data_IF_441596030896
#
_entry.id   IF_441596030896
#
_cell.length_a   1.000
_cell.length_b   1.000
_cell.length_c   1.000
_cell.angle_alpha   90.00
_cell.angle_beta   90.00
_cell.angle_gamma   90.00
#
_symmetry.space_group_name_H-M   'P 1'
#
loop_
_entity.id
_entity.type
_entity.pdbx_description
1 polymer ?
#
# COMPACT_ATOMS: atom_id res chain seq x y z
N UNK A 1 -28.49 -52.39 -2.70
CA UNK A 1 -27.57 -52.16 -1.23
C UNK A 1 -25.53 -51.84 -1.37
N UNK A 2 -25.20 -53.04 -1.49
CA UNK A 2 -23.77 -52.65 -1.81
C UNK A 2 -23.41 -51.69 -2.33
N UNK A 3 -24.06 -51.01 -3.28
CA UNK A 3 -23.88 -49.51 -3.33
C UNK A 3 -23.86 -48.23 -2.36
N UNK A 4 -25.06 -48.40 -1.81
CA UNK A 4 -25.40 -47.69 -0.63
C UNK A 4 -24.62 -47.70 0.30
N UNK A 5 -23.88 -48.88 0.90
CA UNK A 5 -22.59 -49.03 1.92
C UNK A 5 -21.68 -48.47 1.28
N UNK A 6 -21.30 -48.59 0.39
CA UNK A 6 -19.89 -48.02 -0.37
C UNK A 6 -20.11 -46.18 -0.63
N UNK A 7 -21.47 -45.84 -0.88
CA UNK A 7 -21.42 -43.86 -1.05
C UNK A 7 -21.79 -43.82 0.57
N UNK A 8 -22.25 -44.35 2.06
CA UNK A 8 -21.79 -44.22 3.14
C UNK A 8 -20.39 -43.90 3.74
N UNK A 9 -19.66 -45.04 3.21
CA UNK A 9 -18.39 -45.20 3.25
C UNK A 9 -17.83 -44.10 2.77
N UNK A 10 -17.91 -43.38 1.69
CA UNK A 10 -16.96 -42.17 1.61
C UNK A 10 -17.35 -41.06 1.26
N UNK A 11 -18.86 -40.67 2.20
CA UNK A 11 -19.29 -39.45 2.94
C UNK A 11 -18.42 -39.72 4.24
N UNK A 12 -18.53 -40.27 4.76
CA UNK A 12 -17.99 -40.41 6.34
C UNK A 12 -16.34 -40.73 5.72
N UNK A 13 -15.50 -41.27 5.30
CA UNK A 13 -14.55 -40.85 4.99
C UNK A 13 -13.95 -39.22 4.29
N UNK A 14 -14.81 -38.85 3.60
CA UNK A 14 -14.68 -37.45 2.87
C UNK A 14 -14.97 -36.62 4.41
N UNK A 15 -15.70 -36.63 4.94
CA UNK A 15 -16.30 -35.91 6.43
C UNK A 15 -15.35 -36.18 7.48
N UNK A 16 -14.61 -37.52 7.73
CA UNK A 16 -13.23 -37.75 8.59
C UNK A 16 -12.19 -36.82 7.98
N UNK A 17 -12.12 -36.89 7.20
CA UNK A 17 -10.64 -36.71 6.42
C UNK A 17 -10.66 -34.56 6.14
N UNK A 18 -11.89 -34.00 6.04
CA UNK A 18 -12.22 -32.94 6.73
C UNK A 18 -12.18 -32.28 7.93
N UNK A 19 -12.64 -32.95 8.68
CA UNK A 19 -12.43 -32.45 10.09
C UNK A 19 -11.26 -32.62 10.35
N UNK A 20 -10.35 -33.75 10.02
CA UNK A 20 -9.14 -34.12 10.88
C UNK A 20 -7.94 -33.62 9.96
N UNK A 21 -8.01 -33.61 8.64
CA UNK A 21 -7.00 -32.79 7.78
C UNK A 21 -7.01 -31.50 7.34
N UNK A 22 -8.25 -30.77 6.90
CA UNK A 22 -8.41 -29.91 6.75
C UNK A 22 -8.28 -28.55 7.95
N UNK A 23 -8.90 -28.75 8.79
CA UNK A 23 -9.34 -28.12 10.46
C UNK A 23 -7.55 -27.98 11.31
N UNK A 24 -7.58 -26.63 10.83
CA UNK A 24 -6.08 -26.14 10.98
C UNK A 24 -5.49 -25.83 9.82
N UNK A 25 -5.64 -26.69 8.64
CA UNK A 25 -4.79 -26.56 7.80
C UNK A 25 -4.18 -25.28 7.55
N UNK A 26 -3.16 -24.35 6.73
CA UNK A 26 -2.59 -23.67 6.58
C UNK A 26 -1.93 -23.72 4.81
N UNK A 27 -2.93 -23.48 4.06
CA UNK A 27 -2.52 -23.82 2.92
C UNK A 27 -1.45 -22.82 2.36
N UNK A 28 -0.95 -22.86 1.25
CA UNK A 28 0.28 -22.23 0.48
C UNK A 28 -0.35 -21.10 -0.02
N UNK A 29 0.63 -20.16 -0.20
CA UNK A 29 -0.10 -19.07 -1.29
C UNK A 29 -0.11 -19.26 -2.66
N UNK A 30 -0.31 -18.51 -3.73
CA UNK A 30 -0.31 -18.86 -5.39
C UNK A 30 1.12 -18.92 -5.71
N UNK A 31 1.94 -18.06 -4.90
CA UNK A 31 3.25 -17.88 -5.32
C UNK A 31 4.31 -19.51 -4.22
N UNK A 32 3.48 -20.28 -3.52
CA UNK A 32 4.82 -20.65 -2.56
C UNK A 32 5.06 -22.00 -3.35
N UNK A 33 6.00 -22.71 -3.21
CA UNK A 33 6.50 -23.55 -4.01
C UNK A 33 5.45 -24.94 -3.61
N UNK A 34 5.06 -25.87 -3.79
CA UNK A 34 4.19 -26.91 -3.98
C UNK A 34 5.33 -28.13 -2.82
N UNK A 35 6.39 -27.91 -3.09
CA UNK A 35 7.21 -28.42 -1.81
C UNK A 35 7.88 -27.74 -0.80
N UNK A 36 7.45 -27.66 0.58
CA UNK A 36 8.35 -26.79 1.30
C UNK A 36 8.78 -27.32 2.53
N UNK A 37 10.22 -27.60 2.69
CA UNK A 37 10.93 -28.27 3.78
C UNK A 37 10.56 -30.27 3.64
N UNK A 38 10.68 -30.01 2.15
CA UNK A 38 10.20 -31.44 2.06
C UNK A 38 9.15 -32.19 2.52
N UNK A 39 7.71 -31.49 2.50
CA UNK A 39 6.66 -31.42 3.00
C UNK A 39 5.95 -30.91 1.63
N UNK A 40 4.61 -31.92 1.21
CA UNK A 40 4.18 -31.34 0.43
C UNK A 40 3.03 -30.65 0.82
N UNK A 41 2.86 -29.08 0.31
CA UNK A 41 2.30 -27.73 0.59
C UNK A 41 1.16 -27.85 -0.71
N UNK A 42 0.23 -27.97 -0.04
CA UNK A 42 -1.53 -27.70 -1.13
C UNK A 42 -2.02 -26.15 -1.02
N UNK A 43 -1.83 -26.10 -1.86
CA UNK A 43 -2.92 -24.61 -2.09
C UNK A 43 -3.93 -24.52 -2.17
N UNK A 44 -5.18 -23.74 -1.70
CA UNK A 44 -6.39 -23.60 -1.61
C UNK A 44 -7.10 -23.90 -2.25
N UNK A 45 -6.68 -23.78 -4.12
CA UNK A 45 -6.98 -24.47 -5.30
C UNK A 45 -6.59 -26.13 -5.48
N UNK A 46 -5.87 -26.71 -4.92
CA UNK A 46 -5.94 -28.15 -5.06
C UNK A 46 -6.50 -28.80 -3.85
N UNK A 47 -6.49 -28.43 -2.89
CA UNK A 47 -7.71 -28.87 -1.55
C UNK A 47 -9.12 -28.66 -2.23
N UNK A 48 -9.51 -27.75 -2.58
CA UNK A 48 -10.94 -27.42 -2.63
C UNK A 48 -11.05 -28.37 -4.31
N UNK A 49 -10.41 -28.57 -5.37
CA UNK A 49 -10.04 -29.34 -6.71
C UNK A 49 -10.35 -31.01 -5.91
N UNK A 50 -9.22 -31.29 -4.79
CA UNK A 50 -9.30 -32.44 -4.56
C UNK A 50 -11.34 -32.92 -3.80
N UNK A 51 -11.35 -31.79 -2.63
CA UNK A 51 -12.58 -32.30 -2.84
C UNK A 51 -13.77 -32.15 -3.47
N UNK A 52 -13.86 -31.35 -4.69
CA UNK A 52 -14.67 -31.63 -6.16
C UNK A 52 -14.44 -33.06 -6.85
N UNK A 53 -13.23 -33.72 -6.73
CA UNK A 53 -13.03 -34.88 -7.48
C UNK A 53 -13.96 -35.95 -6.11
N UNK A 54 -13.45 -36.00 -5.01
CA UNK A 54 -14.59 -36.87 -4.05
C UNK A 54 -15.71 -36.59 -4.28
N UNK A 55 -16.49 -35.40 -4.20
CA UNK A 55 -17.62 -35.43 -4.63
C UNK A 55 -18.18 -35.71 -6.17
N UNK A 56 -17.65 -35.95 -6.88
CA UNK A 56 -18.25 -36.30 -8.14
C UNK A 56 -18.13 -38.02 -8.29
N UNK A 57 -16.91 -38.25 -7.42
CA UNK A 57 -17.06 -40.08 -7.27
C UNK A 57 -18.24 -40.46 -6.28
N UNK A 58 -18.77 -39.66 -5.67
CA UNK A 58 -19.53 -40.10 -4.30
C UNK A 58 -21.06 -39.82 -5.31
N UNK A 59 -21.04 -39.09 -6.07
CA UNK A 59 -22.34 -38.36 -6.81
C UNK A 59 -22.15 -39.57 -7.99
N UNK A 60 -21.40 -39.93 -8.85
CA UNK A 60 -21.23 -41.27 -9.53
C UNK A 60 -21.75 -42.58 -9.13
N UNK A 61 -21.44 -42.68 -7.64
CA UNK A 61 -21.70 -43.89 -7.10
C UNK A 61 -23.62 -44.05 -6.90
N UNK A 62 -23.55 -43.02 -6.14
CA UNK A 62 -24.96 -42.35 -5.75
C UNK A 62 -26.03 -42.62 -7.55
N UNK A 63 -25.72 -41.69 -8.30
CA UNK A 63 -25.82 -41.85 -9.47
C UNK A 63 -26.35 -43.11 -9.74
N UNK A 64 -25.72 -44.08 -10.05
CA UNK A 64 -25.35 -45.59 -10.83
C UNK A 64 -26.57 -46.25 -9.81
N UNK A 65 -26.37 -46.15 -8.31
CA UNK A 65 -27.41 -46.96 -7.59
C UNK A 65 -28.95 -46.23 -7.95
N UNK A 66 -29.24 -44.92 -8.08
CA UNK A 66 -30.66 -44.31 -7.80
C UNK A 66 -30.95 -44.73 -9.31
N UNK A 67 -30.05 -44.52 -10.37
CA UNK A 67 -30.20 -45.26 -11.77
C UNK A 67 -31.14 -46.71 -11.52
N UNK A 68 -30.27 -47.54 -10.93
CA UNK A 68 -31.02 -49.08 -11.06
C UNK A 68 -32.24 -49.15 -9.98
N UNK A 69 -32.18 -48.72 -8.68
CA UNK A 69 -33.65 -48.42 -8.40
C UNK A 69 -34.57 -47.89 -9.31
N UNK A 70 -34.48 -46.79 -9.70
CA UNK A 70 -35.33 -45.82 -10.85
C UNK A 70 -36.01 -47.17 -11.97
N UNK A 71 -34.82 -48.16 -12.50
CA UNK A 71 -35.25 -48.94 -13.30
C UNK A 71 -35.90 -50.20 -12.47
N UNK A 72 -35.75 -50.42 -11.41
CA UNK A 72 -36.27 -52.19 -11.03
C UNK A 72 -37.40 -51.61 -10.51
N UNK A 73 -38.05 -50.35 -10.23
CA UNK A 73 -39.03 -49.78 -9.42
C UNK A 73 -39.95 -49.41 -10.76
N UNK A 74 -39.36 -49.17 -11.82
CA UNK A 74 -40.13 -48.63 -13.26
C UNK A 74 -40.56 -50.37 -14.08
N UNK A 75 -39.77 -51.21 -13.71
CA UNK A 75 -39.89 -52.54 -14.40
C UNK A 75 -41.35 -53.47 -13.44
N UNK A 76 -40.93 -53.03 -12.11
CA UNK A 76 -41.63 -53.37 -10.95
C UNK A 76 -42.82 -52.69 -10.95
N UNK A 77 -43.48 -51.88 -11.56
CA UNK A 77 -44.73 -51.49 -11.64
C UNK A 77 -45.40 -51.28 -13.00
N UNK A 78 -44.61 -51.54 -13.85
CA UNK A 78 -44.83 -51.87 -15.30
C UNK A 78 -45.76 -53.48 -15.37
N UNK A 79 -45.00 -54.59 -14.68
CA UNK A 79 -45.12 -55.70 -14.80
C UNK A 79 -45.81 -56.40 -13.57
N UNK A 80 -46.70 -55.42 -12.57
CA UNK A 80 -47.33 -55.89 -11.63
C UNK A 80 -48.64 -56.35 -11.97
N UNK A 81 -49.10 -57.76 -11.67
CA UNK A 81 -50.30 -58.53 -11.94
C UNK A 81 -51.42 -58.03 -11.45
N UNK A 82 -51.48 -57.10 -10.37
CA UNK A 82 -52.97 -56.75 -9.31
C UNK A 82 -53.33 -55.41 -10.56
N UNK A 83 -52.44 -54.26 -11.24
CA UNK A 83 -52.92 -52.85 -10.96
C UNK A 83 -51.24 -52.67 -12.26
N UNK A 84 -50.89 -52.94 -12.79
CA UNK A 84 -50.45 -52.43 -13.91
C UNK A 84 -50.29 -50.48 -13.90
N UNK A 85 -49.05 -49.80 -14.31
CA UNK A 85 -49.05 -48.49 -14.17
C UNK A 85 -49.18 -48.33 -15.64
N UNK A 86 -50.05 -47.08 -16.17
CA UNK A 86 -49.32 -47.19 -17.59
C UNK A 86 -47.56 -46.61 -17.61
N UNK A 87 -47.46 -46.88 -19.03
CA UNK A 87 -46.24 -46.44 -19.83
C UNK A 87 -45.82 -45.19 -19.90
N UNK A 88 -46.77 -43.99 -19.66
CA UNK A 88 -46.76 -42.80 -19.66
C UNK A 88 -46.52 -42.46 -17.95
N UNK A 89 -47.08 -43.04 -17.60
CA UNK A 89 -46.19 -42.45 -15.83
C UNK A 89 -44.88 -43.03 -15.28
N UNK A 90 -44.87 -44.25 -15.89
CA UNK A 90 -43.01 -44.76 -15.57
C UNK A 90 -42.64 -44.18 -16.44
N UNK A 91 -42.58 -43.51 -17.79
CA UNK A 91 -42.14 -42.37 -18.26
C UNK A 91 -41.49 -41.53 -17.78
N UNK A 92 -42.77 -40.54 -16.69
CA UNK A 92 -42.72 -39.15 -16.24
C UNK A 92 -41.88 -39.99 -15.00
N UNK A 93 -42.08 -40.83 -14.37
CA UNK A 93 -40.77 -40.92 -13.20
C UNK A 93 -39.36 -41.20 -13.58
N UNK A 94 -39.14 -42.05 -14.80
CA UNK A 94 -37.92 -42.10 -15.51
C UNK A 94 -37.51 -41.08 -15.67
N UNK A 95 -38.18 -39.83 -16.60
CA UNK A 95 -37.81 -38.74 -16.96
C UNK A 95 -37.37 -37.89 -15.71
N UNK A 96 -38.61 -37.87 -15.18
CA UNK A 96 -38.53 -36.47 -14.00
C UNK A 96 -37.82 -37.25 -12.69
N UNK A 97 -37.68 -38.25 -12.57
CA UNK A 97 -36.87 -38.73 -11.17
C UNK A 97 -38.06 -38.38 -10.08
N UNK A 98 -39.49 -38.30 -10.36
CA UNK A 98 -40.48 -38.57 -9.33
C UNK A 98 -41.79 -39.23 -9.40
N UNK A 99 -41.87 -39.42 -8.09
CA UNK A 99 -42.97 -40.13 -7.65
C UNK A 99 -43.92 -40.39 -8.57
N UNK A 100 -44.63 -41.10 -9.32
CA UNK A 100 -45.50 -40.74 -10.50
C UNK A 100 -46.72 -40.59 -9.91
N UNK A 101 -47.14 -39.99 -8.48
CA UNK A 101 -48.31 -39.70 -7.83
C UNK A 101 -48.38 -38.07 -8.00
N UNK A 102 -47.10 -37.41 -7.98
CA UNK A 102 -46.86 -36.15 -7.96
C UNK A 102 -47.08 -35.37 -9.62
N UNK A 103 -47.49 -36.60 -10.56
CA UNK A 103 -48.04 -36.04 -11.78
C UNK A 103 -49.20 -34.92 -11.27
N UNK A 104 -49.25 -33.47 -11.40
CA UNK A 104 -49.92 -32.93 -11.89
C UNK A 104 -50.74 -32.18 -13.22
N UNK A 105 -51.38 -34.04 -13.85
CA UNK A 105 -52.09 -33.71 -14.61
C UNK A 105 -53.57 -34.64 -14.84
N UNK A 106 -54.60 -33.70 -14.96
CA UNK A 106 -56.08 -34.48 -14.72
C UNK A 106 -56.60 -34.94 -13.35
N UNK A 107 -56.41 -33.79 -12.40
CA UNK A 107 -57.29 -33.93 -11.57
C UNK A 107 -58.15 -35.17 -10.50
N UNK A 108 -57.04 -36.32 -10.91
CA UNK A 108 -56.53 -37.54 -9.64
C UNK A 108 -55.17 -37.62 -9.37
N UNK A 109 -54.81 -37.10 -7.91
CA UNK A 109 -53.68 -37.84 -7.79
C UNK A 109 -53.61 -39.33 -7.34
N UNK A 110 -53.56 -39.98 -7.52
CA UNK A 110 -53.42 -41.48 -6.99
C UNK A 110 -52.33 -41.81 -6.49
N UNK A 111 -52.22 -41.27 -5.10
CA UNK A 111 -51.15 -41.86 -3.72
C UNK A 111 -51.47 -43.67 -3.68
N UNK A 112 -49.86 -43.76 -3.60
CA UNK A 112 -49.68 -45.02 -3.72
C UNK A 112 -50.73 -46.28 -2.67
N UNK A 113 -51.53 -47.23 -3.33
CA UNK A 113 -52.17 -47.77 -2.29
C UNK A 113 -51.44 -48.88 -1.62
N UNK A 114 -50.35 -49.26 -1.68
CA UNK A 114 -49.41 -50.43 -1.83
C UNK A 114 -47.84 -50.08 -0.97
N UNK A 115 -47.80 -51.33 0.45
CA UNK A 115 -46.60 -50.45 0.65
C UNK A 115 -45.45 -50.72 -0.51
N UNK A 116 -45.26 -51.55 -1.63
CA UNK A 116 -44.51 -51.76 -2.76
C UNK A 116 -44.83 -49.91 -2.89
N UNK A 117 -45.68 -49.64 -3.55
CA UNK A 117 -46.02 -48.19 -4.08
C UNK A 117 -45.06 -46.66 -3.28
N UNK A 118 -45.26 -46.98 -1.84
CA UNK A 118 -44.59 -46.84 -1.10
C UNK A 118 -43.51 -46.34 -0.68
N UNK A 119 -42.52 -47.70 -0.57
CA UNK A 119 -41.20 -47.93 -0.74
C UNK A 119 -40.86 -47.53 -2.06
N UNK A 120 -40.71 -47.81 -3.01
CA UNK A 120 -40.34 -46.96 -4.27
C UNK A 120 -41.01 -45.23 -4.32
N UNK A 121 -41.91 -44.72 -3.90
CA UNK A 121 -42.21 -43.75 -3.44
C UNK A 121 -40.51 -43.16 -2.77
N UNK A 122 -40.24 -43.48 -1.72
CA UNK A 122 -38.98 -43.37 -0.48
C UNK A 122 -38.26 -43.11 -1.04
N UNK A 123 -37.87 -44.15 -1.61
CA UNK A 123 -36.49 -44.54 -2.04
C UNK A 123 -36.25 -43.63 -3.49
N UNK A 124 -37.28 -43.11 -4.09
CA UNK A 124 -37.06 -41.86 -4.81
C UNK A 124 -36.83 -40.53 -4.30
N UNK A 125 -37.62 -40.28 -3.65
CA UNK A 125 -37.47 -38.67 -2.20
C UNK A 125 -36.49 -39.37 -1.93
N UNK A 126 -35.34 -40.05 -1.01
CA UNK A 126 -34.38 -40.31 -0.69
C UNK A 126 -33.27 -39.73 -1.77
N UNK A 127 -33.52 -40.11 -3.11
CA UNK A 127 -32.90 -39.52 -3.97
C UNK A 127 -32.86 -38.22 -4.27
N UNK A 128 -33.42 -37.66 -4.05
CA UNK A 128 -33.27 -35.83 -4.28
C UNK A 128 -32.79 -35.50 -3.10
N UNK A 129 -32.43 -36.05 -1.99
CA UNK A 129 -31.90 -35.14 -0.60
C UNK A 129 -30.38 -35.10 -1.02
N UNK A 130 -30.33 -36.35 -2.18
CA UNK A 130 -28.86 -36.29 -2.52
C UNK A 130 -28.12 -35.30 -3.02
N UNK A 131 -29.33 -34.54 -4.02
CA UNK A 131 -28.48 -33.35 -4.97
C UNK A 131 -28.45 -32.48 -4.13
N UNK A 132 -28.36 -32.38 -2.33
CA UNK A 132 -28.16 -30.89 -2.04
C UNK A 132 -26.81 -31.09 -1.07
N UNK A 133 -26.17 -32.44 -0.92
CA UNK A 133 -25.37 -32.91 0.09
C UNK A 133 -24.02 -32.02 -0.52
N UNK A 134 -23.55 -31.77 -2.46
CA UNK A 134 -22.54 -31.41 -2.98
C UNK A 134 -22.16 -29.70 -2.61
N UNK A 135 -23.02 -28.94 -2.29
CA UNK A 135 -23.00 -27.42 -2.12
C UNK A 135 -23.16 -27.78 -0.48
N UNK A 136 -23.74 -27.99 0.23
CA UNK A 136 -23.26 -28.46 1.16
C UNK A 136 -22.25 -28.50 2.14
N UNK A 137 -21.33 -29.58 1.60
CA UNK A 137 -19.94 -29.50 2.02
C UNK A 137 -18.87 -28.55 1.33
N UNK A 138 -19.11 -28.14 0.26
CA UNK A 138 -18.60 -27.64 -0.55
C UNK A 138 -18.76 -25.93 0.70
N UNK A 139 -19.73 -25.47 0.97
CA UNK A 139 -20.30 -24.48 1.54
C UNK A 139 -19.32 -24.19 3.05
N UNK A 140 -19.26 -25.65 3.36
CA UNK A 140 -18.65 -25.95 5.20
C UNK A 140 -17.37 -25.71 4.89
N UNK A 141 -16.27 -26.01 4.05
CA UNK A 141 -15.02 -25.11 3.50
C UNK A 141 -15.06 -23.38 3.49
N UNK A 142 -14.76 -23.13 4.52
CA UNK A 142 -14.12 -21.85 4.72
C UNK A 142 -12.51 -21.41 4.70
N UNK A 143 -11.87 -20.50 4.10
CA UNK A 143 -9.99 -20.03 3.81
C UNK A 143 -10.13 -18.82 4.24
N UNK A 144 -9.89 -18.25 5.26
CA UNK A 144 -9.28 -17.15 6.29
C UNK A 144 -7.56 -17.49 5.54
N UNK A 145 -7.95 -15.96 5.42
CA UNK A 145 -6.40 -15.39 5.24
C UNK A 145 -5.61 -15.04 6.74
N UNK A 146 -4.49 -16.00 7.11
CA UNK A 146 -3.72 -16.24 8.14
C UNK A 146 -2.13 -15.54 7.69
N UNK A 147 -1.98 -14.63 8.49
CA UNK A 147 -0.55 -14.23 8.65
C UNK A 147 0.06 -14.91 9.42
N UNK A 148 0.53 -15.61 9.52
CA UNK A 148 1.97 -16.27 10.42
C UNK A 148 3.47 -15.54 10.99
N UNK A 149 3.50 -15.11 11.95
CA UNK A 149 4.94 -14.58 12.24
C UNK A 149 5.63 -15.35 12.56
N UNK A 150 6.92 -15.39 10.46
CA UNK A 150 7.88 -16.04 10.42
C UNK A 150 9.25 -16.16 11.82
N UNK A 151 9.28 -17.62 12.28
CA UNK A 151 10.42 -17.25 13.31
C UNK A 151 11.69 -17.06 12.73
N UNK A 152 11.72 -17.09 11.31
CA UNK A 152 12.93 -17.05 10.94
C UNK A 152 13.46 -15.56 10.23
N UNK A 153 15.07 -15.34 10.77
CA UNK A 153 15.42 -14.19 10.75
C UNK A 153 15.90 -14.04 9.01
N UNK A 154 15.30 -12.61 8.31
CA UNK A 154 15.92 -12.64 6.98
C UNK A 154 16.47 -11.75 6.98
N UNK A 155 17.86 -11.47 6.25
CA UNK A 155 18.85 -10.34 6.02
C UNK A 155 17.95 -9.41 4.90
N UNK A 156 17.49 -8.23 5.13
CA UNK A 156 17.62 -7.49 4.12
C UNK A 156 18.27 -6.65 4.21
N UNK A 157 18.89 -5.99 2.52
CA UNK A 157 19.51 -5.46 2.28
C UNK A 157 19.27 -4.12 2.82
N UNK A 158 20.04 -3.33 4.20
CA UNK A 158 20.34 -2.18 4.46
C UNK A 158 21.33 -1.19 4.20
N UNK A 159 21.55 -0.45 3.30
CA UNK A 159 22.13 0.13 2.98
C UNK A 159 23.13 0.89 3.82
N UNK A 160 24.55 0.37 3.60
CA UNK A 160 25.39 1.63 4.48
C UNK A 160 26.10 2.92 3.47
N UNK A 161 26.02 3.50 4.24
CA UNK A 161 26.87 4.76 3.72
C UNK A 161 28.43 4.87 3.38
N UNK A 162 28.50 3.50 2.69
CA UNK A 162 30.29 3.79 2.69
C UNK A 162 30.31 3.72 0.21
N UNK A 163 30.19 4.55 0.02
CA UNK A 163 30.31 4.99 -1.43
C UNK A 163 30.83 4.43 -2.71
N UNK A 164 29.94 4.02 -3.90
CA UNK A 164 31.06 3.86 -4.84
C UNK A 164 31.62 5.36 -5.40
N UNK A 165 32.94 5.54 -5.34
CA UNK A 165 33.52 6.58 -5.92
C UNK A 165 33.09 7.09 -7.35
N UNK A 166 33.30 6.26 -8.32
CA UNK A 166 32.87 7.10 -9.53
C UNK A 166 31.28 7.20 -9.91
N UNK A 167 30.20 6.86 -9.34
CA UNK A 167 29.10 7.20 -9.78
C UNK A 167 28.75 8.70 -9.15
N UNK A 168 29.23 8.97 -7.81
CA UNK A 168 29.74 9.87 -7.20
C UNK A 168 30.16 11.22 -8.01
N UNK A 169 31.47 10.53 -8.26
CA UNK A 169 32.19 11.98 -9.51
C UNK A 169 31.34 11.98 -10.61
N UNK A 170 30.30 11.42 -11.39
CA UNK A 170 29.13 11.65 -12.33
C UNK A 170 28.94 12.90 -12.30
N UNK A 171 27.72 12.20 -10.53
CA UNK A 171 26.56 13.25 -10.05
C UNK A 171 27.37 14.65 -10.34
N UNK A 172 28.44 14.61 -9.78
CA UNK A 172 29.26 15.87 -9.04
C UNK A 172 30.22 16.93 -10.59
N UNK A 173 30.84 15.79 -11.52
CA UNK A 173 31.56 16.35 -12.25
C UNK A 173 31.17 16.38 -13.62
N UNK A 174 30.49 15.58 -14.25
CA UNK A 174 30.30 15.11 -15.46
C UNK A 174 28.62 14.84 -15.54
N UNK A 175 27.68 15.46 -14.40
CA UNK A 175 26.42 15.34 -14.44
C UNK A 175 26.11 17.06 -14.82
N UNK A 176 26.04 17.06 -16.54
CA UNK A 176 25.03 18.24 -16.50
C UNK A 176 23.39 18.17 -15.89
N UNK A 177 23.34 19.66 -16.18
CA UNK A 177 21.25 19.63 -15.75
C UNK A 177 20.70 18.87 -16.03
N UNK A 178 21.00 18.08 -17.02
CA UNK A 178 19.92 16.56 -17.51
C UNK A 178 20.10 15.27 -16.47
N UNK A 179 21.19 15.49 -16.16
CA UNK A 179 21.42 13.84 -14.65
C UNK A 179 21.21 14.41 -13.65
N UNK A 180 21.45 15.62 -13.24
CA UNK A 180 20.58 15.80 -11.62
C UNK A 180 19.27 16.33 -11.54
N UNK A 181 18.49 16.60 -12.43
CA UNK A 181 17.33 16.69 -12.99
C UNK A 181 16.31 14.99 -12.55
N UNK A 182 17.34 13.86 -13.49
CA UNK A 182 16.83 12.82 -13.00
C UNK A 182 17.01 11.99 -11.34
N UNK A 183 17.93 12.42 -10.75
CA UNK A 183 18.35 12.10 -9.34
C UNK A 183 17.12 13.01 -8.76
N UNK A 184 16.66 14.36 -9.23
CA UNK A 184 15.83 14.99 -8.45
C UNK A 184 14.09 14.80 -8.62
N UNK A 185 13.89 13.59 -9.75
CA UNK A 185 12.95 12.77 -10.62
C UNK A 185 12.36 11.50 -9.45
N UNK A 186 13.73 10.98 -9.15
CA UNK A 186 14.18 9.92 -8.17
C UNK A 186 13.68 10.31 -6.98
N UNK A 187 14.35 11.44 -6.21
CA UNK A 187 14.11 11.99 -4.67
C UNK A 187 12.39 12.53 -4.68
N UNK A 188 11.77 13.05 -5.53
CA UNK A 188 10.64 13.15 -5.78
C UNK A 188 9.83 12.22 -5.65
N UNK A 189 10.13 10.97 -6.40
CA UNK A 189 9.23 10.03 -6.45
C UNK A 189 9.33 8.83 -5.17
N UNK A 190 10.81 8.75 -4.48
CA UNK A 190 10.87 8.63 -3.50
C UNK A 190 10.02 9.58 -2.10
N UNK A 191 9.89 10.32 -1.88
CA UNK A 191 9.40 10.98 -1.03
C UNK A 191 7.58 10.64 -1.87
N UNK A 192 7.45 10.69 -2.31
CA UNK A 192 6.00 10.11 -3.16
C UNK A 192 5.62 8.65 -2.31
N UNK A 193 6.73 8.01 -2.64
CA UNK A 193 6.17 6.60 -2.29
C UNK A 193 6.55 6.48 -0.61
N UNK A 194 7.01 6.99 0.15
CA UNK A 194 7.20 6.91 1.53
C UNK A 194 5.84 7.34 2.01
N UNK A 195 4.92 8.71 1.16
CA UNK A 195 3.83 8.96 2.15
C UNK A 195 2.48 9.24 1.45
N UNK A 196 2.68 7.81 0.27
CA UNK A 196 1.19 7.55 -0.40
C UNK A 196 0.23 7.09 0.49
N UNK A 197 0.60 6.83 1.42
CA UNK A 197 -0.62 6.31 2.37
C UNK A 197 -1.37 6.87 3.14
N UNK A 198 -2.16 7.89 3.29
CA UNK A 198 -3.07 8.80 3.69
C UNK A 198 -3.73 8.78 5.05
N UNK A 199 -3.96 7.15 4.75
CA UNK A 199 -4.44 6.23 6.19
C UNK A 199 -3.21 6.57 7.45
N UNK A 200 -2.33 7.07 7.02
CA UNK A 200 -0.60 6.76 8.00
C UNK A 200 -0.28 8.36 8.28
N UNK A 201 -1.08 8.91 8.23
CA UNK A 201 -0.83 10.61 8.43
C UNK A 201 -2.17 11.26 9.08
N UNK A 202 -1.42 12.35 10.28
CA UNK A 202 -2.64 13.18 10.95
C UNK A 202 -2.91 14.41 10.06
N UNK A 203 -4.14 14.81 11.16
CA UNK A 203 -4.50 15.94 9.89
C UNK A 203 -3.56 17.59 9.93
N UNK A 204 -2.73 17.00 10.78
CA UNK A 204 -1.41 18.26 10.20
C UNK A 204 -0.29 17.10 9.40
N UNK A 205 -0.42 16.13 8.66
CA UNK A 205 0.78 15.39 8.13
C UNK A 205 1.77 14.89 8.38
N UNK A 206 1.75 14.77 10.23
CA UNK A 206 2.79 13.73 10.54
C UNK A 206 1.99 12.63 10.40
N UNK A 207 3.28 11.95 10.41
CA UNK A 207 2.80 10.01 10.75
C UNK A 207 2.07 9.92 12.16
N UNK A 208 1.59 8.48 11.87
CA UNK A 208 0.17 8.25 13.16
C UNK A 208 0.48 6.65 13.58
N UNK A 209 1.94 6.07 12.80
CA UNK A 209 2.63 4.98 13.28
C UNK A 209 3.71 5.24 14.22
N UNK A 210 4.58 6.19 13.42
CA UNK A 210 5.89 6.52 14.61
C UNK A 210 6.34 7.74 14.25
N UNK A 211 7.62 8.25 14.01
CA UNK A 211 8.17 9.29 14.58
C UNK A 211 8.18 10.17 12.54
N UNK A 212 7.82 9.42 11.42
CA UNK A 212 7.90 10.27 10.41
C UNK A 212 9.14 9.98 9.41
N UNK A 213 10.36 9.34 10.26
CA UNK A 213 11.71 8.92 10.11
C UNK A 213 11.24 7.74 8.99
N UNK A 214 11.38 7.77 7.81
CA UNK A 214 11.12 6.76 6.54
C UNK A 214 12.06 6.60 6.26
N UNK A 215 12.20 5.49 5.28
CA UNK A 215 13.44 4.90 4.43
C UNK A 215 12.36 4.32 3.12
N UNK A 216 12.85 4.41 2.13
CA UNK A 216 12.76 3.33 1.24
C UNK A 216 13.91 2.36 1.39
N UNK A 217 13.54 0.83 0.81
CA UNK A 217 14.15 -0.48 1.05
C UNK A 217 13.76 -1.13 -0.15
N UNK A 218 14.90 -1.34 -1.08
CA UNK A 218 14.37 -2.52 -1.69
C UNK A 218 13.81 -3.72 -1.46
N UNK A 219 12.48 -4.15 -2.39
CA UNK A 219 11.54 -5.02 -2.26
C UNK A 219 12.19 -5.94 -2.26
N UNK A 220 12.10 -6.94 -0.97
CA UNK A 220 12.29 -7.93 -0.15
C UNK A 220 11.24 -9.04 -0.13
N UNK A 221 10.21 -8.89 -0.21
CA UNK A 221 8.89 -10.03 0.22
C UNK A 221 8.03 -9.75 1.16
N UNK A 222 8.51 -8.59 2.27
CA UNK A 222 8.20 -8.32 3.63
C UNK A 222 7.05 -7.95 3.66
N UNK A 223 5.91 -8.76 4.48
CA UNK A 223 4.66 -7.88 4.37
C UNK A 223 4.76 -6.30 5.40
N UNK A 224 3.56 -5.98 5.26
CA UNK A 224 3.42 -4.68 5.96
C UNK A 224 3.32 -5.33 7.45
N UNK A 225 3.89 -4.47 8.38
CA UNK A 225 3.95 -4.84 9.97
C UNK A 225 5.09 -5.93 10.18
N UNK A 226 5.63 -6.30 9.42
CA UNK A 226 7.17 -6.73 9.78
C UNK A 226 8.07 -5.38 10.47
N UNK A 227 8.74 -6.11 11.57
CA UNK A 227 9.63 -5.69 12.01
C UNK A 227 11.07 -5.63 12.23
N UNK A 228 11.95 -4.55 11.69
CA UNK A 228 13.59 -4.66 11.15
C UNK A 228 14.42 -3.87 12.94
N UNK A 229 14.90 -4.61 12.97
CA UNK A 229 16.31 -4.63 14.16
C UNK A 229 17.53 -3.79 13.34
N UNK A 230 18.19 -2.93 13.76
CA UNK A 230 19.15 -1.72 13.83
C UNK A 230 19.33 -1.20 12.23
N UNK A 231 18.18 -0.71 11.96
CA UNK A 231 17.88 -0.04 10.73
C UNK A 231 18.93 1.76 10.73
N UNK A 232 19.05 1.63 9.85
CA UNK A 232 19.72 3.04 9.23
C UNK A 232 18.59 3.76 8.56
N UNK A 233 17.67 4.94 9.16
CA UNK A 233 16.73 5.65 8.27
C UNK A 233 17.64 6.90 8.55
N UNK A 234 17.08 7.77 7.22
CA UNK A 234 16.99 9.21 7.50
C UNK A 234 16.14 10.54 8.39
N UNK A 235 16.86 11.26 9.06
CA UNK A 235 15.87 11.34 9.97
C UNK A 235 15.88 13.30 9.93
N UNK A 236 14.86 13.59 10.05
CA UNK A 236 14.52 15.50 10.21
C UNK A 236 13.77 15.46 11.57
N UNK A 237 14.22 16.53 12.26
CA UNK A 237 13.25 16.88 13.87
C UNK A 237 12.93 18.31 13.62
N UNK A 238 12.25 19.10 12.71
CA UNK A 238 11.78 20.21 12.54
C UNK A 238 11.25 20.62 14.07
N UNK A 239 12.00 21.97 14.71
CA UNK A 239 11.59 22.27 16.38
C UNK A 239 10.63 23.36 15.88
N UNK A 240 10.38 23.91 15.12
CA UNK A 240 9.78 25.10 14.59
C UNK A 240 10.24 26.02 13.38
N UNK A 241 8.53 27.00 13.48
CA UNK A 241 8.74 27.58 12.24
C UNK A 241 8.66 28.96 12.35
N UNK A 242 9.51 30.31 12.32
CA UNK A 242 9.17 31.17 12.65
C UNK A 242 8.91 32.36 11.72
N UNK A 243 7.46 32.62 11.23
CA UNK A 243 7.44 33.53 10.27
C UNK A 243 7.22 34.89 10.62
N UNK A 244 8.05 35.82 9.98
CA UNK A 244 8.06 37.27 9.75
C UNK A 244 6.99 37.88 9.74
N UNK A 245 6.56 38.71 10.89
CA UNK A 245 5.05 39.62 10.93
C UNK A 245 4.99 41.25 10.41
N UNK A 246 6.36 41.79 10.39
CA UNK A 246 6.52 42.82 9.54
C UNK A 246 7.83 42.71 8.82
N UNK A 247 7.84 44.09 7.42
CA UNK A 247 9.21 44.08 6.83
C UNK A 247 10.17 44.26 7.46
N UNK A 248 10.70 45.08 8.22
CA UNK A 248 11.93 45.27 9.13
C UNK A 248 12.56 44.06 9.83
N UNK A 249 11.52 42.86 9.68
CA UNK A 249 12.70 41.94 10.56
C UNK A 249 13.13 40.82 9.14
N UNK A 250 12.82 40.87 7.92
CA UNK A 250 13.19 40.89 6.96
C UNK A 250 15.18 40.66 6.39
N UNK A 251 15.63 40.32 6.95
CA UNK A 251 17.09 40.41 6.74
C UNK A 251 17.50 40.51 5.19
N UNK A 252 17.89 42.05 4.17
CA UNK A 252 18.70 42.00 3.00
C UNK A 252 18.75 40.12 2.22
N UNK A 253 19.37 39.37 3.03
CA UNK A 253 19.65 38.08 3.13
C UNK A 253 19.36 36.90 2.79
N UNK A 254 17.88 37.31 3.61
CA UNK A 254 16.88 36.57 3.30
C UNK A 254 16.01 36.44 2.15
N UNK A 255 15.77 37.82 1.45
CA UNK A 255 15.25 38.06 0.51
C UNK A 255 15.40 38.04 -0.90
N UNK A 256 16.82 38.75 -0.82
CA UNK A 256 17.20 39.05 -2.07
C UNK A 256 17.50 37.91 -3.24
N UNK A 257 17.48 36.55 -3.12
CA UNK A 257 17.72 35.48 -3.74
C UNK A 257 16.84 34.69 -4.03
N UNK A 258 15.69 34.79 -3.43
CA UNK A 258 14.36 33.79 -3.28
C UNK A 258 13.86 33.58 -4.63
N UNK A 259 14.28 34.05 -5.91
CA UNK A 259 14.08 33.56 -7.47
C UNK A 259 15.41 33.71 -8.03
N UNK A 260 16.46 33.00 -7.08
CA UNK A 260 17.84 32.31 -7.78
C UNK A 260 17.54 31.17 -8.51
N UNK A 261 18.13 30.89 -9.67
CA UNK A 261 18.69 29.22 -10.20
C UNK A 261 19.66 28.83 -9.31
N UNK A 262 20.49 29.62 -7.88
CA UNK A 262 21.36 29.39 -7.62
C UNK A 262 20.76 29.05 -6.33
N UNK A 263 19.29 28.83 -6.28
CA UNK A 263 19.17 27.81 -5.03
C UNK A 263 18.58 26.44 -5.48
N UNK A 264 18.76 26.14 -6.90
CA UNK A 264 18.52 25.29 -7.16
C UNK A 264 19.49 24.44 -7.66
N UNK A 265 20.11 23.02 -7.32
CA UNK A 265 21.22 22.47 -7.66
C UNK A 265 20.75 21.77 -9.26
N UNK A 266 19.60 22.08 -9.77
CA UNK A 266 19.24 21.46 -11.13
C UNK A 266 19.30 22.96 -11.86
N UNK A 267 19.89 23.80 -11.74
CA UNK A 267 19.61 25.25 -12.54
C UNK A 267 18.09 25.88 -12.92
N UNK A 268 17.28 24.87 -12.30
CA UNK A 268 15.74 25.80 -12.43
C UNK A 268 15.42 26.20 -10.95
N UNK A 269 14.76 27.55 -11.58
CA UNK A 269 14.47 28.73 -10.22
C UNK A 269 13.20 27.76 -9.76
N UNK A 270 13.07 27.55 -8.18
CA UNK A 270 12.20 27.01 -7.29
C UNK A 270 10.42 27.77 -7.61
N UNK A 271 10.87 28.93 -7.79
CA UNK A 271 9.51 29.59 -7.82
C UNK A 271 8.93 30.20 -9.30
N UNK A 272 9.55 29.89 -10.50
CA UNK A 272 9.31 30.21 -12.03
C UNK A 272 7.97 29.49 -12.21
N UNK A 273 7.97 28.55 -11.55
CA UNK A 273 6.73 27.47 -11.94
C UNK A 273 5.20 28.76 -11.16
N UNK A 274 5.76 29.64 -10.38
CA UNK A 274 4.04 30.27 -9.94
C UNK A 274 3.44 29.64 -9.22
N UNK A 275 3.48 28.33 -8.59
CA UNK A 275 2.41 27.62 -8.16
C UNK A 275 2.17 28.13 -6.87
N UNK A 276 0.64 28.12 -5.98
CA UNK A 276 0.91 28.05 -4.71
C UNK A 276 0.97 27.14 -3.88
N UNK A 277 1.99 27.31 -3.00
CA UNK A 277 2.16 26.03 -2.03
C UNK A 277 3.90 25.76 -2.50
N UNK A 278 4.51 26.10 -3.19
CA UNK A 278 5.80 26.28 -3.75
C UNK A 278 6.60 26.39 -2.40
N UNK A 279 7.83 26.26 -1.81
CA UNK A 279 7.81 26.13 -0.55
C UNK A 279 9.58 26.32 -0.78
N UNK A 280 10.90 27.18 -0.60
CA UNK A 280 12.59 26.46 -0.60
C UNK A 280 12.35 27.17 0.86
N UNK A 281 13.55 25.79 1.38
CA UNK A 281 14.30 26.08 2.60
C UNK A 281 15.82 25.96 2.05
N UNK A 282 16.57 27.20 2.38
CA UNK A 282 17.99 27.44 1.78
C UNK A 282 18.63 28.09 2.75
N UNK A 283 20.03 28.37 2.63
CA UNK A 283 20.95 29.17 3.47
C UNK A 283 21.46 30.21 2.40
N UNK A 284 21.68 30.83 2.09
CA UNK A 284 22.06 32.54 1.14
C UNK A 284 23.33 33.03 2.35
N UNK A 285 24.55 33.24 1.90
CA UNK A 285 25.05 33.52 0.87
C UNK A 285 25.74 31.76 0.19
N UNK A 286 25.70 31.04 1.80
CA UNK A 286 25.87 30.01 1.28
C UNK A 286 25.41 28.95 0.47
N UNK A 287 25.67 29.12 -0.90
CA UNK A 287 25.35 28.31 -2.21
C UNK A 287 26.17 27.37 -2.49
N UNK A 288 25.91 26.21 -2.70
CA UNK A 288 26.76 24.98 -2.85
C UNK A 288 28.47 25.48 -3.67
N UNK A 289 29.19 25.39 -2.94
CA UNK A 289 30.75 25.65 -3.48
C UNK A 289 30.77 23.89 -4.14
N UNK A 290 31.14 24.08 -5.56
CA UNK A 290 32.16 22.71 -6.06
C UNK A 290 32.76 22.38 -5.24
N UNK A 291 32.31 21.16 -4.90
CA UNK A 291 33.09 19.69 -4.31
C UNK A 291 33.84 19.60 -5.20
N UNK A 292 35.16 18.95 -4.64
CA UNK A 292 36.27 18.25 -5.25
C UNK A 292 35.26 17.25 -5.81
N UNK A 293 35.89 16.80 -7.38
CA UNK A 293 34.85 15.91 -7.91
C UNK A 293 34.82 14.52 -7.38
N UNK A 294 36.47 14.12 -6.54
CA UNK A 294 36.63 13.18 -6.57
C UNK A 294 36.06 12.46 -5.29
N UNK A 295 35.69 13.36 -3.97
CA UNK A 295 35.51 12.70 -3.12
C UNK A 295 33.63 13.43 -2.39
N UNK A 296 33.71 11.64 -1.74
CA UNK A 296 32.10 11.79 -1.43
C UNK A 296 32.04 13.13 0.64
N UNK A 297 31.13 13.69 0.61
CA UNK A 297 31.15 14.74 1.44
C UNK A 297 30.86 13.99 2.40
N UNK A 298 32.05 14.54 3.49
CA UNK A 298 32.58 14.51 4.80
C UNK A 298 31.02 14.23 5.82
N UNK A 299 30.62 13.00 6.20
CA UNK A 299 29.42 13.07 7.17
C UNK A 299 29.84 13.85 8.35
N UNK A 300 28.35 14.25 7.97
CA UNK A 300 27.85 15.93 8.84
C UNK A 300 26.18 15.79 9.64
N UNK A 301 26.21 16.31 10.37
CA UNK A 301 25.10 16.46 11.47
C UNK A 301 24.73 17.95 11.32
N UNK A 302 23.48 18.03 10.51
CA UNK A 302 23.00 19.50 10.70
C UNK A 302 22.40 19.76 12.07
N UNK A 303 22.50 20.62 12.21
CA UNK A 303 21.63 21.66 13.45
C UNK A 303 21.56 23.01 13.82
N UNK A 304 20.40 23.81 13.49
CA UNK A 304 20.46 24.76 13.28
C UNK A 304 19.15 25.72 12.49
N UNK A 305 19.67 26.89 12.38
CA UNK A 305 18.43 27.63 11.21
C UNK A 305 18.93 27.84 9.63
N UNK A 306 17.65 27.41 8.99
CA UNK A 306 17.71 28.19 7.68
C UNK A 306 16.46 29.30 7.51
N UNK A 307 16.74 29.95 6.46
CA UNK A 307 16.06 30.77 5.59
C UNK A 307 14.63 29.88 5.12
N UNK A 308 13.23 29.45 5.16
CA UNK A 308 12.10 29.32 4.43
C UNK A 308 11.55 30.00 3.85
N UNK A 309 11.39 30.16 2.46
CA UNK A 309 10.10 31.01 1.94
C UNK A 309 9.13 29.88 1.16
N UNK A 310 7.85 30.48 1.37
CA UNK A 310 6.55 30.00 0.71
C UNK A 310 5.96 31.01 -0.49
N UNK A 311 5.84 30.27 -1.25
CA UNK A 311 4.14 30.89 -2.13
C UNK A 311 2.75 30.82 -1.73
N UNK A 312 2.44 31.58 -0.56
CA UNK A 312 1.30 31.44 -0.49
C UNK A 312 -0.02 31.80 -1.59
N UNK A 313 0.38 32.73 -2.87
CA UNK A 313 -0.77 33.14 -3.38
C UNK A 313 -0.39 34.05 -4.48
N UNK A 314 -0.78 34.11 -5.87
CA UNK A 314 -0.39 34.78 -7.05
C UNK A 314 -1.89 35.65 -7.37
N UNK A 315 -1.33 36.82 -7.47
CA UNK A 315 -2.98 37.83 -7.69
C UNK A 315 -2.58 38.12 -9.12
N UNK A 316 -3.59 38.39 -9.92
CA UNK A 316 -3.37 39.14 -11.44
C UNK A 316 -3.64 41.15 -10.87
N UNK A 317 -2.59 41.51 -11.24
CA UNK A 317 -2.91 42.73 -11.22
C UNK A 317 -3.40 43.43 -12.18
N UNK A 318 -5.04 43.61 -12.38
CA UNK A 318 -6.13 44.07 -12.62
C UNK A 318 -5.78 45.83 -12.93
N UNK A 319 -5.79 46.58 -11.60
CA UNK A 319 -5.77 47.22 -11.08
C UNK A 319 -4.37 47.91 -10.24
N UNK A 320 -3.37 48.85 -10.46
CA UNK A 320 -2.03 49.59 -10.67
C UNK A 320 -2.51 50.56 -8.66
N UNK A 321 -3.74 50.17 -8.40
CA UNK A 321 -4.01 50.69 -7.44
C UNK A 321 -4.00 50.04 -5.80
N UNK A 322 -4.21 48.78 -6.26
CA UNK A 322 -4.47 47.93 -5.03
C UNK A 322 -3.53 47.68 -4.39
N UNK A 323 -2.93 47.46 -2.60
CA UNK A 323 -2.16 47.32 -2.17
C UNK A 323 -1.68 46.15 -2.19
N UNK A 324 0.02 45.99 -2.41
CA UNK A 324 0.35 44.54 -2.68
C UNK A 324 0.20 43.43 -1.65
N UNK A 325 -0.24 42.11 -2.41
CA UNK A 325 -0.75 40.97 -1.24
C UNK A 325 -1.82 41.36 -0.43
N UNK A 326 -2.51 42.48 -0.49
CA UNK A 326 -4.10 42.12 0.27
C UNK A 326 -5.36 42.27 -0.68
N UNK A 327 -6.57 41.30 -0.29
CA UNK A 327 -7.62 40.90 -0.50
C UNK A 327 -6.90 39.91 -1.85
N UNK A 328 -5.93 38.84 -1.42
CA UNK A 328 -6.15 38.23 -2.32
C UNK A 328 -6.94 36.74 -2.12
N UNK A 329 -7.66 36.50 -2.87
CA UNK A 329 -8.69 35.68 -2.85
C UNK A 329 -8.38 33.84 -2.70
N UNK A 330 -9.10 33.55 -1.91
CA UNK A 330 -8.74 32.38 -1.49
C UNK A 330 -7.84 31.34 -1.82
N UNK A 331 -6.55 31.12 -1.00
CA UNK A 331 -5.84 30.53 -1.53
C UNK A 331 -5.84 28.84 -1.05
N UNK A 332 -5.17 27.72 -1.67
CA UNK A 332 -5.06 26.67 -0.57
C UNK A 332 -4.66 27.06 0.62
N UNK A 333 -4.33 27.61 1.19
CA UNK A 333 -4.17 27.63 2.56
C UNK A 333 -5.08 28.77 3.69
N UNK A 334 -6.31 29.30 3.04
CA UNK A 334 -7.39 30.04 3.02
C UNK A 334 -7.10 31.50 2.92
N UNK A 335 -7.52 32.01 3.51
CA UNK A 335 -7.76 33.13 3.93
C UNK A 335 -6.40 34.14 4.12
N UNK A 336 -5.84 34.23 3.81
CA UNK A 336 -4.23 35.00 3.82
C UNK A 336 -4.38 36.56 4.36
N UNK A 337 -5.65 37.01 4.38
CA UNK A 337 -5.55 38.35 5.17
C UNK A 337 -5.87 38.40 6.55
N UNK A 338 -6.16 36.91 6.80
CA UNK A 338 -6.31 36.98 8.27
C UNK A 338 -4.75 36.09 9.09
N UNK A 339 -3.88 35.90 8.06
CA UNK A 339 -2.85 35.15 8.71
C UNK A 339 -1.97 36.88 9.74
N UNK A 340 -1.64 36.42 10.86
CA UNK A 340 -0.97 37.57 11.28
C UNK A 340 0.50 37.91 10.77
N UNK A 341 0.74 37.08 10.10
CA UNK A 341 2.31 36.86 9.08
C UNK A 341 2.42 38.51 7.94
N UNK A 342 3.47 38.85 7.82
CA UNK A 342 3.90 40.04 6.92
C UNK A 342 4.27 39.36 5.30
N UNK A 343 3.32 39.30 4.30
CA UNK A 343 3.28 39.08 3.17
C UNK A 343 4.26 39.66 1.99
N UNK A 344 5.63 39.48 1.51
CA UNK A 344 6.34 40.31 0.91
C UNK A 344 5.86 39.88 -0.20
N UNK A 345 5.45 41.11 -1.14
CA UNK A 345 5.09 40.99 -2.78
C UNK A 345 6.08 41.06 -3.76
N UNK A 346 6.02 40.18 -4.70
CA UNK A 346 6.92 40.65 -6.11
C UNK A 346 6.64 40.76 -6.86
N UNK A 347 6.60 41.82 -7.90
CA UNK A 347 5.98 41.86 -9.12
C UNK A 347 6.44 41.03 -10.31
N UNK A 348 5.86 39.99 -11.11
CA UNK A 348 6.28 39.46 -11.76
C UNK A 348 5.33 39.79 -13.11
N UNK A 349 5.82 40.73 -14.18
CA UNK A 349 4.96 41.18 -15.27
C UNK A 349 3.47 41.32 -14.75
N UNK A 350 3.08 41.24 -15.15
CA UNK A 350 0.95 41.68 -15.02
C UNK A 350 1.24 40.65 -13.82
N UNK A 351 1.55 39.80 -13.00
CA UNK A 351 1.25 39.66 -11.63
C UNK A 351 1.67 39.48 -10.42
N UNK A 352 1.10 39.58 -9.42
CA UNK A 352 1.62 39.97 -8.22
C UNK A 352 2.09 38.46 -7.11
N UNK A 353 3.05 37.95 -6.61
CA UNK A 353 3.49 37.11 -6.28
C UNK A 353 3.14 37.22 -4.91
N UNK A 354 2.75 36.93 -4.33
CA UNK A 354 2.79 37.17 -1.94
C UNK A 354 3.61 35.85 -1.50
N UNK A 355 4.52 36.03 -1.03
CA UNK A 355 5.49 35.20 -0.15
C UNK A 355 5.40 35.05 1.35
N UNK A 356 5.51 34.17 2.18
CA UNK A 356 5.65 34.04 3.81
C UNK A 356 7.25 33.86 3.10
N UNK A 357 8.47 34.39 4.46
CA UNK A 357 9.17 34.30 4.93
C UNK A 357 9.27 34.29 5.92
N UNK A 358 10.47 33.48 6.08
CA UNK A 358 10.78 32.99 7.76
C UNK A 358 11.99 31.84 8.32
N UNK A 359 11.91 31.72 9.30
CA UNK A 359 12.93 30.54 9.97
C UNK A 359 12.57 29.29 10.58
N UNK A 360 13.12 28.32 9.86
CA UNK A 360 13.16 27.12 9.94
C UNK A 360 14.19 26.41 11.20
N UNK A 361 13.70 26.00 11.82
CA UNK A 361 14.39 25.62 13.14
C UNK A 361 14.71 23.62 13.72
N UNK A 362 15.36 23.26 12.88
CA UNK A 362 15.68 22.07 12.97
C UNK A 362 16.99 21.57 12.97
N UNK A 363 16.85 19.84 12.94
CA UNK A 363 18.28 18.90 13.31
C UNK A 363 17.65 17.81 11.92
N UNK A 364 18.70 17.70 11.02
CA UNK A 364 18.72 17.10 9.66
C UNK A 364 20.06 15.89 10.21
N UNK A 365 20.26 14.08 10.09
CA UNK A 365 20.63 13.46 10.07
C UNK A 365 19.99 12.29 9.83
N UNK A 366 20.94 11.08 10.19
CA UNK A 366 20.34 9.96 10.48
C UNK A 366 20.16 9.31 11.27
N UNK A 367 19.44 7.71 11.62
CA UNK A 367 19.52 7.42 12.94
C UNK A 367 19.19 5.90 13.05
N UNK A 368 20.08 5.05 13.81
CA UNK A 368 19.89 3.65 13.98
C UNK A 368 18.76 3.35 14.64
N UNK A 369 17.60 2.89 13.95
CA UNK A 369 16.63 2.24 14.84
C UNK A 369 16.78 1.04 15.28
N UNK A 370 16.80 0.99 16.67
CA UNK A 370 16.62 -0.36 17.29
C UNK A 370 15.53 -1.38 17.01
N UNK A 371 14.19 -0.42 16.22
CA UNK A 371 13.37 -1.50 15.79
C UNK A 371 12.28 -0.31 14.94
N UNK A 372 12.61 -0.81 13.82
CA UNK A 372 11.53 0.16 12.78
C UNK A 372 10.51 -1.07 11.86
N UNK A 373 9.46 -0.85 11.83
CA UNK A 373 8.20 -1.50 10.80
C UNK A 373 8.21 -0.77 9.56
N UNK A 374 7.72 -2.00 8.46
CA UNK A 374 7.51 -2.02 7.51
C UNK A 374 5.71 -1.31 7.73
N UNK A 375 5.89 -0.15 7.04
CA UNK A 375 4.22 0.31 7.25
C UNK A 375 3.73 0.28 5.88
N UNK A 376 4.33 0.15 4.59
CA UNK A 376 3.70 -0.18 3.51
C UNK A 376 4.52 -1.08 3.03
N UNK A 377 4.50 -1.49 1.61
CA UNK A 377 5.70 -2.40 0.65
C UNK A 377 6.85 -1.20 0.78
N UNK A 378 8.04 -2.07 0.74
CA UNK A 378 9.39 -1.29 0.93
C UNK A 378 9.63 0.58 1.66
N UNK A 379 8.81 0.48 2.46
CA UNK A 379 8.70 1.64 3.47
C UNK A 379 8.73 1.02 4.73
N UNK A 380 9.96 1.78 5.16
CA UNK A 380 10.13 1.34 6.71
C UNK A 380 10.00 3.03 7.60
N UNK A 381 9.85 2.67 8.54
CA UNK A 381 9.78 3.87 9.81
C UNK A 381 9.75 3.54 11.30
N UNK A 382 10.79 4.80 11.65
CA UNK A 382 11.68 4.58 12.85
C UNK A 382 9.99 4.60 13.50
N UNK A 383 9.93 3.59 14.55
CA UNK A 383 9.26 3.50 15.91
C UNK A 383 9.63 3.83 16.92
N UNK A 384 10.65 4.82 17.40
CA UNK A 384 11.45 5.59 18.53
C UNK A 384 10.28 6.83 18.54
N UNK A 385 9.88 7.38 19.12
CA UNK A 385 9.34 8.66 19.67
C UNK A 385 10.94 10.14 19.26
N UNK A 386 10.15 10.67 18.41
CA UNK A 386 11.11 12.03 18.04
C UNK A 386 11.88 12.26 19.01
N UNK A 387 11.65 12.69 19.95
CA UNK A 387 12.49 13.18 21.26
C UNK A 387 13.48 12.39 21.72
N UNK A 388 13.03 11.02 21.75
CA UNK A 388 14.31 10.41 21.77
C UNK A 388 15.50 9.68 20.71
N UNK A 389 15.15 10.09 19.52
CA UNK A 389 15.60 9.85 18.19
C UNK A 389 16.81 10.42 18.60
N UNK A 390 18.19 9.30 18.49
CA UNK A 390 19.56 9.80 18.35
C UNK A 390 19.85 10.13 17.19
N UNK A 391 20.35 11.43 16.57
CA UNK A 391 20.72 11.90 15.23
C UNK A 391 22.26 11.43 15.48
N UNK A 392 22.43 10.59 14.32
CA UNK A 392 23.92 10.59 13.59
C UNK A 392 23.99 11.74 12.45
N UNK A 393 25.95 11.65 12.04
CA UNK A 393 26.13 12.13 11.32
C UNK A 393 26.14 11.88 9.89
N UNK A 394 25.67 12.04 8.55
CA UNK A 394 25.97 11.38 7.57
C UNK A 394 26.13 12.00 6.35
N UNK A 395 27.09 11.13 5.07
CA UNK A 395 27.55 11.93 4.24
C UNK A 395 26.46 12.65 3.27
N UNK A 396 24.99 12.19 3.29
CA UNK A 396 24.69 12.74 2.26
C UNK A 396 23.22 14.03 2.78
N UNK A 397 23.46 14.53 4.27
CA UNK A 397 23.22 15.34 4.74
C UNK A 397 23.03 16.95 4.37
N UNK A 398 24.43 17.42 3.84
CA UNK A 398 24.80 18.01 3.18
C UNK A 398 24.07 18.41 2.06
N UNK A 399 24.12 17.10 1.18
CA UNK A 399 23.70 16.94 -0.23
C UNK A 399 22.18 16.86 -0.45
N UNK A 400 21.33 16.30 0.45
CA UNK A 400 20.09 16.44 0.35
C UNK A 400 19.49 17.26 1.25
N UNK A 401 20.23 18.55 2.17
CA UNK A 401 19.77 19.71 2.57
C UNK A 401 19.84 20.82 1.25
N UNK A 402 20.96 20.85 0.56
CA UNK A 402 21.23 21.65 -0.71
C UNK A 402 19.58 21.43 -2.24
N UNK A 403 19.59 19.73 -1.79
CA UNK A 403 18.14 19.24 -3.03
C UNK A 403 17.04 19.74 -2.20
N UNK A 404 16.78 20.21 -1.04
CA UNK A 404 15.93 20.25 -0.53
C UNK A 404 14.84 21.37 -1.08
N UNK A 405 15.42 23.12 -2.02
CA UNK A 405 14.21 23.83 -2.58
C UNK A 405 13.77 23.03 -3.72
N UNK A 406 14.69 22.20 -4.80
CA UNK A 406 14.35 21.53 -5.83
C UNK A 406 13.44 20.85 -5.72
N UNK A 407 13.49 19.83 -4.34
CA UNK A 407 12.21 18.26 -3.94
C UNK A 407 11.22 19.05 -3.63
N UNK A 408 11.24 20.19 -2.94
CA UNK A 408 10.00 20.80 -2.25
C UNK A 408 9.06 21.42 -3.35
N UNK A 409 9.95 22.05 -4.58
CA UNK A 409 9.17 22.70 -5.10
C UNK A 409 8.61 21.78 -6.23
N UNK A 410 9.36 20.33 -7.02
CA UNK A 410 8.68 19.27 -7.27
C UNK A 410 7.40 18.49 -6.57
N UNK A 411 7.85 18.10 -5.45
CA UNK A 411 6.32 17.61 -4.57
C UNK A 411 5.19 18.70 -4.93
N UNK A 412 5.27 20.21 -4.57
CA UNK A 412 4.46 21.03 -4.60
C UNK A 412 3.56 21.09 -6.02
N UNK A 413 4.57 21.05 -6.78
CA UNK A 413 3.52 20.73 -8.69
C UNK A 413 3.11 19.46 -8.91
N UNK A 414 4.08 18.34 -8.47
CA UNK A 414 3.48 17.39 -8.54
C UNK A 414 1.88 17.16 -8.05
N UNK A 415 1.40 17.86 -6.65
CA UNK A 415 0.51 17.81 -5.97
C UNK A 415 0.23 15.94 -5.15
N UNK A 416 1.16 16.24 -5.21
CA UNK A 416 1.44 14.88 -4.62
C UNK A 416 1.68 14.41 -3.33
N UNK A 417 1.68 15.74 -2.40
CA UNK A 417 2.16 15.73 -0.91
C UNK A 417 1.41 14.94 -0.29
N UNK A 418 0.10 15.02 -0.69
CA UNK A 418 -1.20 14.58 0.38
C UNK A 418 -1.12 15.43 1.50
N UNK A 419 -0.35 16.35 1.97
CA UNK A 419 -0.67 17.26 3.27
C UNK A 419 -1.33 18.40 2.91
N UNK A 420 -2.18 18.70 4.23
CA UNK A 420 -3.60 19.43 4.75
C UNK A 420 -2.97 20.65 4.46
N UNK A 421 -3.72 21.69 3.34
CA UNK A 421 -2.89 22.98 3.29
C UNK A 421 -3.93 23.87 3.96
N UNK A 422 -5.49 24.27 3.95
CA UNK A 422 -6.24 24.85 4.49
C UNK A 422 -5.65 25.45 5.87
N UNK A 423 -5.94 26.54 6.53
CA UNK A 423 -5.24 26.88 7.64
C UNK A 423 -4.15 26.08 8.21
N UNK A 424 -3.30 25.44 7.70
CA UNK A 424 -2.40 24.70 7.80
C UNK A 424 -0.87 24.83 7.79
N UNK A 425 -0.77 25.94 7.12
CA UNK A 425 1.32 26.51 6.89
C UNK A 425 1.98 26.16 7.50
N UNK A 426 2.16 25.97 8.55
CA UNK A 426 3.00 25.46 9.68
C UNK A 426 3.04 23.61 9.21
N UNK A 427 2.27 23.39 9.49
CA UNK A 427 2.50 21.65 9.13
C UNK A 427 2.35 21.08 7.72
N UNK A 428 2.19 22.18 6.98
CA UNK A 428 2.46 22.20 5.17
C UNK A 428 3.81 22.27 4.94
N UNK A 429 4.70 23.42 5.67
CA UNK A 429 6.07 23.29 5.41
C UNK A 429 6.61 22.65 5.97
N UNK A 430 6.06 22.17 7.24
CA UNK A 430 6.86 21.08 8.20
C UNK A 430 7.05 19.69 7.35
N UNK A 431 5.86 19.13 7.11
CA UNK A 431 5.90 18.27 6.14
C UNK A 431 6.28 17.87 5.01
N UNK A 432 6.06 18.99 4.39
CA UNK A 432 6.91 19.32 2.76
C UNK A 432 8.74 18.99 2.73
N UNK A 433 8.92 20.09 3.77
CA UNK A 433 10.49 19.71 4.34
C UNK A 433 11.12 18.82 4.45
N UNK A 434 10.26 18.00 5.35
CA UNK A 434 10.31 16.29 5.77
C UNK A 434 10.31 15.31 4.88
N UNK A 435 8.95 15.14 3.72
CA UNK A 435 9.29 14.72 2.75
C UNK A 435 10.43 14.67 1.98
N UNK A 436 10.41 16.28 1.79
CA UNK A 436 11.39 16.27 0.65
C UNK A 436 13.11 15.88 0.99
N UNK A 437 13.65 16.24 2.20
CA UNK A 437 14.73 15.52 3.27
C UNK A 437 15.03 14.26 2.51
N UNK A 438 13.69 13.06 3.59
CA UNK A 438 13.96 11.97 3.21
C UNK A 438 13.92 11.47 1.50
N UNK A 439 13.13 11.88 0.41
CA UNK A 439 13.26 11.69 -0.09
C UNK A 439 14.57 12.14 -1.16
N UNK A 440 15.56 13.02 -0.77
CA UNK A 440 16.62 13.50 -1.28
C UNK A 440 17.54 11.97 -1.14
N UNK A 441 17.25 12.32 0.61
CA UNK A 441 18.54 10.88 1.18
C UNK A 441 18.25 9.86 0.96
N UNK A 442 17.61 9.04 0.49
CA UNK A 442 16.87 8.07 0.25
C UNK A 442 16.95 7.66 -1.70
N UNK A 443 17.29 8.95 -2.40
CA UNK A 443 17.48 8.88 -3.56
C UNK A 443 19.11 9.01 -3.69
N UNK A 444 19.99 9.46 -2.70
CA UNK A 444 21.28 9.44 -3.04
C UNK A 444 21.49 8.09 -2.34
N UNK A 445 21.30 7.80 -1.09
CA UNK A 445 21.77 6.46 -0.23
C UNK A 445 21.15 5.06 -1.84
N UNK A 446 20.25 5.33 -2.38
CA UNK A 446 20.32 4.28 -3.60
C UNK A 446 20.82 4.28 -4.90
N UNK A 447 21.32 5.62 -4.69
CA UNK A 447 22.27 5.77 -5.95
C UNK A 447 23.61 5.46 -5.86
N UNK A 448 24.09 6.11 -4.97
CA UNK A 448 25.51 6.28 -4.31
C UNK A 448 26.29 5.40 -3.08
N UNK A 449 25.22 4.95 -2.19
CA UNK A 449 25.82 3.78 -1.06
C UNK A 449 26.24 2.19 -1.95
N UNK A 450 27.49 2.18 -1.45
CA UNK A 450 27.40 0.43 -1.44
C UNK A 450 26.32 -1.30 -0.49
N UNK A 451 26.00 -1.93 -1.45
CA UNK A 451 25.14 -2.57 -0.44
C UNK A 451 26.11 -3.47 -0.31
N UNK A 452 25.79 -2.89 1.18
CA UNK A 452 26.38 -4.13 2.05
C UNK A 452 26.24 -4.15 3.94
N UNK A 453 25.19 -3.71 4.00
CA UNK A 453 24.96 -4.06 5.60
C UNK A 453 23.42 -5.26 5.50
N UNK A 454 23.65 -6.32 6.19
CA UNK A 454 22.35 -7.15 6.25
C UNK A 454 21.63 -6.48 7.74
N UNK A 455 20.97 -6.57 7.52
CA UNK A 455 19.89 -6.16 8.42
C UNK A 455 19.11 -7.29 9.06
N UNK A 456 18.86 -7.81 10.12
CA UNK A 456 18.48 -9.18 10.20
C UNK A 456 16.40 -8.70 10.62
N UNK A 457 16.40 -9.59 9.59
CA UNK A 457 14.72 -9.16 10.05
C UNK A 457 14.09 -9.68 10.77
#
# INVERSE_FOLDING_TARGET
>A
WAMLLVHGAMCIALALTMSLALDGYQAGSETDPHYFEGRLLLRVHDVTTLISVALVMIKSVVGSWSTAILWASGRYMLFRSAHPESPTAVSFMLRRKLPPWLRLSGGKSQMPKDVFGWASSLAILSALVQTSTGPLLTGSVEWNPTTSISNTSVAIRSVDPATTPDDWRLYNSEGGLNDKRGHLRLAAGHANLAWAETSLMDAKGNSNVGNGCRHIVHYNGLPRGSVVEDMILPCINIRGIQWYHSADQIAPEDWADVESKDLSLVGDDPFSYSFPGVSAVYEWPRLRSALPTDTVPLAHLFSGTKTVALLAGRHDLTNQTDSPCKNVGSTIFGNLDALPYHLQSRRVGGTEECFLIGKLNFTAGMTRSRRARFIAPRVIEDLTPVQEVRFEASPWVPEALWLLPDVMTMISIMNTSQIPTFNNIDGYVDSLTRQAFLGAWDMLSHSFDEGETRATY
#
